data_IF_686165863036
#
_entry.id   IF_686165863036
#
_cell.length_a   1.000
_cell.length_b   1.000
_cell.length_c   1.000
_cell.angle_alpha   90.00
_cell.angle_beta   90.00
_cell.angle_gamma   90.00
#
_symmetry.space_group_name_H-M   'P 1'
#
loop_
_entity.id
_entity.type
_entity.pdbx_description
1 polymer ?
#
# COMPACT_ATOMS: atom_id res chain seq x y z
N UNK A 1 -17.23 18.56 -4.35
CA UNK A 1 -16.78 17.83 -3.33
C UNK A 1 -15.49 17.21 -3.61
N UNK A 2 -14.99 17.08 -1.50
CA UNK A 2 -13.68 16.84 -1.83
C UNK A 2 -13.27 15.35 -2.80
N UNK A 3 -11.77 15.53 -2.58
CA UNK A 3 -11.89 13.98 -2.72
C UNK A 3 -11.69 13.43 -2.11
N UNK A 4 -11.66 12.12 -2.09
CA UNK A 4 -11.23 10.80 -0.99
C UNK A 4 -10.38 10.23 -1.32
N UNK A 5 -8.91 10.25 -0.78
CA UNK A 5 -7.80 9.83 -0.65
C UNK A 5 -7.75 8.94 0.42
N UNK A 6 -7.01 7.74 0.27
CA UNK A 6 -6.78 7.07 1.66
C UNK A 6 -5.22 6.37 1.47
N UNK A 7 -4.66 6.28 2.51
CA UNK A 7 -2.93 5.41 2.41
C UNK A 7 -3.27 4.01 2.54
N UNK A 8 -2.75 3.51 2.17
CA UNK A 8 -2.54 1.79 2.17
C UNK A 8 -0.88 1.62 2.64
N UNK A 9 -0.93 0.80 3.50
CA UNK A 9 0.12 0.27 4.34
C UNK A 9 0.15 -1.29 4.22
N UNK A 10 1.50 -1.90 3.37
CA UNK A 10 2.12 -3.23 3.25
C UNK A 10 3.44 -3.22 3.41
N UNK A 11 3.26 -4.40 3.79
CA UNK A 11 4.99 -4.91 4.38
C UNK A 11 5.42 -6.29 3.50
N UNK A 12 6.56 -5.96 2.64
CA UNK A 12 7.16 -7.45 1.95
C UNK A 12 8.26 -8.14 2.65
N UNK A 13 8.74 -9.12 2.01
CA UNK A 13 9.64 -9.50 2.72
C UNK A 13 10.62 -8.97 2.36
N UNK A 14 11.37 -8.54 0.72
CA UNK A 14 12.17 -7.74 0.41
C UNK A 14 11.80 -6.62 -0.37
N UNK A 15 12.47 -5.73 -0.95
CA UNK A 15 12.60 -4.69 -1.83
C UNK A 15 12.43 -5.07 -3.47
N UNK A 16 12.80 -6.09 -4.34
CA UNK A 16 12.17 -6.53 -5.01
C UNK A 16 10.83 -6.88 -5.31
N UNK A 17 10.44 -7.22 -4.07
CA UNK A 17 9.04 -7.79 -4.26
C UNK A 17 8.02 -6.43 -4.49
N UNK A 18 8.24 -5.66 -2.99
CA UNK A 18 7.98 -4.36 -3.27
C UNK A 18 7.99 -3.39 -4.21
N UNK A 19 9.10 -3.65 -4.63
CA UNK A 19 9.14 -2.76 -6.55
C UNK A 19 8.04 -3.13 -7.42
N UNK A 20 8.31 -4.52 -7.01
CA UNK A 20 7.17 -5.25 -8.74
C UNK A 20 5.74 -5.22 -8.08
N UNK A 21 5.44 -5.60 -7.01
CA UNK A 21 3.87 -4.98 -6.56
C UNK A 21 3.55 -3.86 -6.83
N UNK A 22 4.51 -2.29 -6.54
CA UNK A 22 4.08 -1.45 -6.56
C UNK A 22 3.95 -0.92 -8.29
N UNK A 23 4.73 -1.00 -9.25
CA UNK A 23 5.47 -0.89 -10.19
C UNK A 23 3.74 -1.53 -10.86
N UNK A 24 3.07 -2.47 -10.59
CA UNK A 24 2.41 -2.86 -11.23
C UNK A 24 0.77 -2.26 -10.75
N UNK A 25 0.43 -2.12 -9.42
CA UNK A 25 -0.48 -1.44 -9.27
C UNK A 25 -0.48 0.30 -9.18
N UNK A 26 0.53 0.49 -9.52
CA UNK A 26 0.28 2.34 -10.15
C UNK A 26 0.38 2.41 -11.95
N UNK A 27 0.85 1.01 -12.11
CA UNK A 27 0.67 1.14 -13.74
C UNK A 27 -0.72 0.64 -14.26
N UNK A 28 -1.28 -0.03 -13.09
CA UNK A 28 -2.80 -0.57 -13.79
C UNK A 28 -3.83 0.66 -12.78
N UNK A 29 -3.32 1.92 -12.25
CA UNK A 29 -4.31 3.12 -11.58
C UNK A 29 -4.87 2.78 -10.76
N UNK A 30 -4.53 1.83 -10.17
CA UNK A 30 -5.27 1.32 -8.54
C UNK A 30 -4.76 2.18 -7.66
N UNK A 31 -3.09 2.71 -7.62
CA UNK A 31 -2.95 3.45 -6.90
C UNK A 31 -1.77 4.64 -7.78
N UNK A 32 -1.73 6.00 -6.95
CA UNK A 32 -1.22 6.90 -7.86
C UNK A 32 0.27 6.67 -7.49
N UNK A 33 0.63 6.70 -6.33
CA UNK A 33 2.16 6.33 -5.89
C UNK A 33 2.20 5.52 -4.65
N UNK A 34 3.42 5.43 -4.75
CA UNK A 34 3.69 4.19 -3.32
C UNK A 34 5.49 4.84 -3.35
N UNK A 35 5.75 4.75 -1.90
CA UNK A 35 6.94 5.29 -1.06
C UNK A 35 7.43 3.64 -0.42
N UNK A 36 8.92 3.54 -1.42
CA UNK A 36 9.36 2.50 -0.43
C UNK A 36 10.18 2.41 1.00
N UNK A 37 10.31 1.79 1.84
CA UNK A 37 10.90 2.36 2.70
C UNK A 37 11.56 0.86 3.18
N UNK A 38 12.95 0.41 3.15
CA UNK A 38 13.51 -0.38 3.16
C UNK A 38 13.76 -1.02 4.60
N UNK A 39 14.30 -2.10 4.46
CA UNK A 39 14.78 -2.40 6.49
C UNK A 39 13.63 -2.32 7.45
N UNK A 40 13.11 -2.31 7.11
CA UNK A 40 11.68 -1.80 8.59
C UNK A 40 12.16 -3.48 9.31
N UNK A 41 12.66 -2.79 10.91
CA UNK A 41 12.26 -4.21 11.45
C UNK A 41 11.24 -4.48 12.07
N UNK A 42 10.45 -5.99 11.97
CA UNK A 42 9.40 -6.02 12.26
C UNK A 42 9.36 -7.18 12.97
N UNK A 43 8.62 -7.00 14.53
CA UNK A 43 8.50 -7.79 15.56
C UNK A 43 6.88 -7.96 15.62
N UNK A 44 6.11 -9.57 15.51
CA UNK A 44 5.14 -9.65 15.62
C UNK A 44 4.64 -11.28 15.68
N UNK A 45 3.44 -11.57 16.25
CA UNK A 45 3.27 -12.79 16.32
C UNK A 45 2.73 -13.79 15.60
N UNK A 46 2.68 -14.79 15.45
CA UNK A 46 2.74 -15.98 14.20
C UNK A 46 2.77 -17.24 14.92
N UNK A 47 1.36 -17.59 14.62
CA UNK A 47 0.96 -19.48 14.99
C UNK A 47 1.82 -19.02 16.72
N UNK A 48 1.37 -18.17 17.62
CA UNK A 48 1.40 -18.71 19.11
C UNK A 48 3.13 -18.38 19.31
N UNK A 49 3.76 -17.89 18.50
CA UNK A 49 4.87 -17.21 18.46
C UNK A 49 5.63 -15.84 18.54
N UNK A 50 6.54 -15.21 19.10
CA UNK A 50 7.08 -14.09 18.83
C UNK A 50 7.55 -14.17 17.77
N UNK A 51 7.85 -13.31 16.51
CA UNK A 51 8.74 -13.46 15.35
C UNK A 51 9.77 -11.80 14.81
N UNK A 52 10.63 -12.16 14.63
CA UNK A 52 11.49 -11.13 14.30
C UNK A 52 11.62 -11.19 12.70
N UNK A 53 11.93 -10.50 12.44
CA UNK A 53 12.63 -10.02 10.36
C UNK A 53 12.43 -8.97 10.15
N UNK A 54 13.67 -8.29 9.38
CA UNK A 54 13.54 -7.23 8.15
C UNK A 54 12.58 -7.53 6.88
N UNK A 55 12.10 -6.36 6.83
CA UNK A 55 10.59 -5.89 5.90
C UNK A 55 10.66 -5.00 4.94
N UNK A 56 10.39 -4.94 4.25
CA UNK A 56 9.87 -3.80 3.31
C UNK A 56 8.33 -3.47 3.39
N UNK A 57 8.49 -1.53 4.23
CA UNK A 57 7.06 -1.29 4.24
C UNK A 57 6.91 -0.44 2.73
N UNK A 58 5.34 -0.59 2.25
CA UNK A 58 5.15 0.07 1.58
C UNK A 58 4.52 1.01 1.91
N UNK A 59 4.04 2.52 1.55
CA UNK A 59 3.06 3.23 1.73
C UNK A 59 2.04 3.72 0.47
N UNK A 60 1.11 3.66 -0.15
CA UNK A 60 0.66 3.56 -1.19
C UNK A 60 -0.44 4.89 -0.70
N UNK A 61 -0.56 5.88 -2.16
CA UNK A 61 -1.96 6.36 -2.23
C UNK A 61 -2.92 5.99 -3.01
N UNK A 62 -3.87 6.02 -2.61
CA UNK A 62 -4.90 5.90 -3.82
C UNK A 62 -5.94 6.47 -3.27
N UNK A 63 -7.00 6.64 -4.43
CA UNK A 63 -8.58 7.35 -4.33
C UNK A 63 -9.18 6.36 -3.63
N UNK A 64 -10.13 6.71 -2.64
CA UNK A 64 -10.88 5.70 -2.64
C UNK A 64 -12.29 4.86 -3.10
N UNK A 65 -12.08 5.11 -4.28
CA UNK A 65 -13.04 4.12 -5.03
C UNK A 65 -12.51 3.22 -5.77
N UNK A 66 -11.00 3.19 -5.34
CA UNK A 66 -9.85 2.13 -5.45
C UNK A 66 -9.87 0.69 -4.76
N UNK A 67 -10.07 1.44 -3.67
CA UNK A 67 -10.05 0.69 -2.73
C UNK A 67 -9.86 -1.18 -2.84
N UNK A 68 -11.22 -1.37 -3.07
CA UNK A 68 -11.70 -3.03 -3.13
C UNK A 68 -10.62 -3.91 -4.47
N UNK A 69 -10.30 -2.67 -5.66
CA UNK A 69 -9.74 -3.29 -6.98
C UNK A 69 -8.52 -3.31 -6.37
N UNK A 70 -7.68 -2.18 -5.61
CA UNK A 70 -6.22 -2.08 -4.81
C UNK A 70 -5.93 -3.48 -4.00
N UNK A 71 -7.02 -3.87 -3.23
CA UNK A 71 -6.74 -5.01 -2.24
C UNK A 71 -6.57 -6.02 -2.40
N UNK A 72 -7.80 -6.36 -4.21
CA UNK A 72 -7.55 -7.83 -4.50
C UNK A 72 -6.36 -8.04 -5.38
N UNK A 73 -5.84 -7.04 -5.62
CA UNK A 73 -4.49 -7.04 -6.96
C UNK A 73 -3.41 -7.30 -5.50
N UNK A 74 -3.29 -6.27 -4.35
CA UNK A 74 -2.28 -6.59 -3.81
C UNK A 74 -2.02 -8.54 -2.90
N UNK A 75 -3.66 -8.48 -2.80
CA UNK A 75 -3.35 -9.55 -2.18
C UNK A 75 -3.04 -11.27 -3.08
N UNK A 76 -3.87 -10.91 -4.34
CA UNK A 76 -3.00 -11.68 -5.43
C UNK A 76 -2.05 -12.00 -5.83
N UNK A 77 -1.00 -10.52 -5.69
CA UNK A 77 0.38 -10.76 -6.39
C UNK A 77 1.59 -10.78 -5.18
N UNK A 78 0.90 -10.57 -3.73
CA UNK A 78 1.68 -11.01 -2.28
C UNK A 78 1.86 -12.34 -1.92
N UNK A 79 3.11 -12.75 -1.40
CA UNK A 79 3.57 -14.11 -1.25
C UNK A 79 3.73 -14.10 0.43
N UNK A 80 2.94 -13.26 1.23
CA UNK A 80 2.59 -13.99 2.27
C UNK A 80 1.28 -14.50 2.43
N UNK A 81 0.64 -15.66 3.37
CA UNK A 81 -0.66 -16.21 3.49
C UNK A 81 -1.42 -14.97 3.88
N UNK A 82 -0.92 -14.63 4.99
CA UNK A 82 -1.79 -13.36 5.58
C UNK A 82 -1.42 -11.89 5.07
N UNK A 83 -1.06 -11.44 3.99
CA UNK A 83 -0.58 -10.05 4.08
C UNK A 83 -1.07 -9.06 4.87
N UNK A 84 -0.43 -7.69 5.28
CA UNK A 84 -0.74 -6.55 6.00
C UNK A 84 -1.26 -5.59 4.74
N UNK A 85 -2.88 -5.50 4.90
CA UNK A 85 -2.95 -4.34 4.02
C UNK A 85 -4.46 -3.56 4.66
N UNK A 86 -3.84 -2.56 4.80
CA UNK A 86 -4.82 -1.91 6.02
C UNK A 86 -4.52 -0.39 5.34
N UNK A 87 -5.70 0.13 5.69
CA UNK A 87 -6.26 1.68 4.80
C UNK A 87 -6.14 2.69 5.70
N UNK A 88 -5.62 3.86 5.72
CA UNK A 88 -6.46 5.16 6.55
C UNK A 88 -6.81 6.10 5.67
N UNK A 89 -8.13 7.12 5.94
CA UNK A 89 -8.36 7.81 5.44
C UNK A 89 -7.65 8.96 5.41
N UNK A 90 -6.99 9.71 4.82
CA UNK A 90 -6.72 11.44 4.84
C UNK A 90 -8.06 12.63 5.09
N UNK A 91 -7.87 13.04 6.20
CA UNK A 91 -8.69 13.42 6.85
C UNK A 91 -8.84 15.01 5.73
N UNK A 92 -7.26 15.71 5.58
CA UNK A 92 -7.17 16.47 4.94
C UNK A 92 -5.64 16.66 4.41
N UNK A 93 -5.19 17.65 3.53
CA UNK A 93 -4.35 17.82 2.87
C UNK A 93 -4.72 19.10 1.80
N UNK A 94 -2.78 19.19 0.65
CA UNK A 94 -3.07 20.20 0.00
C UNK A 94 -3.54 19.43 -1.36
N UNK A 95 -4.83 21.03 -1.59
CA UNK A 95 -5.88 20.19 -2.40
C UNK A 95 -5.47 19.89 -3.99
N UNK A 96 -4.33 20.55 -4.01
CA UNK A 96 -4.04 19.97 -5.57
C UNK A 96 -3.11 18.73 -5.46
N UNK A 97 -2.54 18.46 -4.72
CA UNK A 97 -1.84 16.83 -4.33
C UNK A 97 -2.99 16.02 -3.99
N UNK A 98 -3.73 16.64 -3.59
CA UNK A 98 -5.21 15.21 -3.32
C UNK A 98 -6.27 15.41 -4.59
N UNK A 99 -5.93 16.32 -5.79
CA UNK A 99 -6.77 16.38 -6.73
C UNK A 99 -5.87 15.04 -7.74
N UNK A 100 -3.91 15.52 -7.50
CA UNK A 100 -3.50 14.83 -8.42
C UNK A 100 -3.59 13.20 -7.86
N UNK A 101 -3.42 13.04 -6.85
CA UNK A 101 -4.17 11.59 -6.49
C UNK A 101 -5.10 10.76 -7.25
N UNK A 102 -6.11 12.13 -6.64
CA UNK A 102 -7.56 10.57 -7.10
C UNK A 102 -7.56 11.19 -8.71
N UNK A 103 -6.60 12.03 -9.52
CA UNK A 103 -6.88 12.17 -11.59
C UNK A 103 -6.22 10.73 -11.42
N UNK A 104 -5.08 10.76 -10.66
CA UNK A 104 -3.87 9.74 -11.06
C UNK A 104 -4.65 7.86 -10.89
N UNK A 105 -5.81 7.75 -10.42
CA UNK A 105 -6.17 7.10 -9.84
C UNK A 105 -7.64 6.46 -11.25
N UNK A 106 -8.12 6.92 -12.11
CA UNK A 106 -9.00 7.87 -13.30
C UNK A 106 -8.60 6.56 -14.58
#
# INVERSE_FOLDING_TARGET
MAERVLLALSTFPDRETAQRVSNQVVTEKLAACANILPAVESIYRWKDKVETGNETLVIFKLSEDRQSAFQEKVRSLHPYEVPEIIFFPVSNGLPEYLHWVADSCR
#
